data_IF_827602302216
#
_entry.id   IF_827602302216
#
_cell.length_a   1.000
_cell.length_b   1.000
_cell.length_c   1.000
_cell.angle_alpha   90.00
_cell.angle_beta   90.00
_cell.angle_gamma   90.00
#
_symmetry.space_group_name_H-M   'P 1'
#
loop_
_entity.id
_entity.type
_entity.pdbx_description
1 polymer ?
#
# COMPACT_ATOMS: atom_id res chain seq x y z
N UNK A 1 17.64 24.58 -19.65
CA UNK A 1 17.59 25.77 -18.82
C UNK A 1 16.38 26.16 -18.70
N UNK A 2 16.58 26.83 -20.32
CA UNK A 2 15.44 28.10 -20.69
C UNK A 2 14.07 27.52 -20.81
N UNK A 3 13.91 26.10 -21.06
CA UNK A 3 12.39 25.51 -20.69
C UNK A 3 11.99 25.07 -19.28
N UNK A 4 12.70 24.80 -18.53
CA UNK A 4 12.57 25.17 -17.23
C UNK A 4 12.10 26.47 -16.41
N UNK A 5 12.31 27.26 -17.03
CA UNK A 5 12.11 28.95 -16.97
C UNK A 5 11.05 29.33 -17.49
N UNK A 6 10.72 28.80 -18.85
CA UNK A 6 9.50 29.36 -19.26
C UNK A 6 8.60 28.54 -19.22
N UNK A 7 8.55 27.61 -18.74
CA UNK A 7 7.48 26.15 -19.13
C UNK A 7 7.36 25.44 -17.63
N UNK A 8 8.23 25.81 -17.09
CA UNK A 8 8.01 25.11 -15.87
C UNK A 8 7.17 25.24 -14.66
N UNK A 9 6.28 26.68 -15.07
CA UNK A 9 4.52 26.19 -14.01
C UNK A 9 3.27 25.27 -14.93
N UNK A 10 3.76 25.24 -16.35
CA UNK A 10 3.02 24.31 -17.30
C UNK A 10 3.47 22.95 -16.73
N UNK A 11 4.85 22.28 -16.73
CA UNK A 11 5.32 21.28 -16.77
C UNK A 11 4.97 21.06 -15.05
N UNK A 12 4.78 21.35 -14.21
CA UNK A 12 4.40 21.61 -12.33
C UNK A 12 2.94 20.93 -12.88
N UNK A 13 2.08 21.67 -13.58
CA UNK A 13 0.76 21.31 -13.85
C UNK A 13 0.65 19.91 -14.44
N UNK A 14 1.32 19.72 -15.70
CA UNK A 14 0.97 18.23 -16.10
C UNK A 14 1.59 17.33 -15.33
N UNK A 15 2.44 17.39 -14.63
CA UNK A 15 3.31 16.67 -13.39
C UNK A 15 2.13 16.59 -12.18
N UNK A 16 1.71 17.35 -11.94
CA UNK A 16 0.32 17.26 -10.78
C UNK A 16 -1.01 16.53 -11.97
N UNK A 17 -1.62 16.91 -12.49
CA UNK A 17 -2.74 15.93 -13.57
C UNK A 17 -2.41 14.69 -13.95
N UNK A 18 -0.99 14.36 -14.02
CA UNK A 18 -0.32 13.02 -14.58
C UNK A 18 -0.25 11.92 -12.85
N UNK A 19 0.24 13.10 -12.09
CA UNK A 19 0.40 12.46 -11.05
C UNK A 19 -1.15 12.24 -10.01
N UNK A 20 -2.03 12.74 -10.34
CA UNK A 20 -3.68 12.34 -9.79
C UNK A 20 -3.87 11.42 -10.86
N UNK A 21 -3.86 11.61 -11.78
CA UNK A 21 -4.13 10.14 -12.74
C UNK A 21 -3.53 9.11 -12.12
N UNK A 22 -1.84 8.97 -12.13
CA UNK A 22 -1.46 7.86 -11.20
C UNK A 22 -2.03 7.47 -9.67
N UNK A 23 -2.42 8.06 -8.56
CA UNK A 23 -2.75 8.27 -7.71
C UNK A 23 -4.04 7.32 -8.03
N UNK A 24 -5.29 8.14 -8.89
CA UNK A 24 -6.35 7.68 -9.01
C UNK A 24 -6.10 6.10 -9.88
N UNK A 25 -4.93 6.04 -10.49
CA UNK A 25 -4.77 4.67 -11.19
C UNK A 25 -4.52 3.21 -9.78
N UNK A 26 -3.64 3.96 -8.66
CA UNK A 26 -3.61 3.37 -7.25
C UNK A 26 -4.67 2.99 -6.67
N UNK A 27 -5.20 4.10 -6.44
CA UNK A 27 -6.85 3.41 -5.69
C UNK A 27 -8.05 2.89 -6.46
N UNK A 28 -7.78 2.62 -8.10
CA UNK A 28 -8.51 1.92 -8.60
C UNK A 28 -8.02 0.40 -8.37
N UNK A 29 -7.11 0.18 -8.74
CA UNK A 29 -6.36 -0.85 -8.81
C UNK A 29 -6.60 -1.69 -7.01
N UNK A 30 -5.60 -0.98 -6.56
CA UNK A 30 -5.07 -1.72 -5.11
C UNK A 30 -6.03 -1.57 -3.95
N UNK A 31 -6.96 -0.92 -4.03
CA UNK A 31 -7.99 -1.19 -2.99
C UNK A 31 -8.40 -2.25 -2.54
N UNK A 32 -8.49 -3.31 -3.64
CA UNK A 32 -8.60 -4.50 -2.96
C UNK A 32 -7.46 -5.21 -2.46
N UNK A 33 -6.62 -4.86 -2.34
CA UNK A 33 -5.69 -5.29 -1.01
C UNK A 33 -6.10 -4.98 -0.22
N UNK A 34 -6.74 -3.61 0.03
CA UNK A 34 -6.87 -3.49 1.35
C UNK A 34 -8.20 -3.63 1.97
N UNK A 35 -8.94 -4.29 0.91
CA UNK A 35 -10.72 -4.34 1.61
C UNK A 35 -10.77 -5.74 0.89
N UNK A 36 -10.42 -6.35 -0.25
CA UNK A 36 -10.47 -7.10 -0.93
C UNK A 36 -11.14 -8.71 0.07
N UNK A 37 -10.04 -9.43 1.39
CA UNK A 37 -10.38 -10.09 2.21
C UNK A 37 -11.06 -9.93 3.42
N UNK A 38 -11.65 -8.32 3.44
CA UNK A 38 -12.83 -8.40 4.58
C UNK A 38 -14.43 -8.44 3.67
N UNK A 39 -13.75 -7.79 2.16
CA UNK A 39 -15.14 -8.32 1.63
C UNK A 39 -15.69 -9.56 1.04
N UNK A 40 -14.25 -10.40 1.10
CA UNK A 40 -14.58 -11.90 0.96
C UNK A 40 -14.88 -12.58 1.96
N UNK A 41 -14.26 -12.71 2.99
CA UNK A 41 -15.31 -13.09 4.50
C UNK A 41 -16.36 -12.62 4.78
N UNK A 42 -16.74 -12.14 3.95
CA UNK A 42 -18.10 -11.14 4.34
C UNK A 42 -18.62 -10.20 5.56
N UNK A 43 -17.46 -9.96 6.26
CA UNK A 43 -17.24 -8.83 7.13
C UNK A 43 -18.00 -7.28 6.80
N UNK A 44 -17.24 -7.20 5.83
CA UNK A 44 -17.82 -5.94 5.20
C UNK A 44 -18.18 -6.05 3.74
N UNK A 45 -19.60 -4.91 3.71
CA UNK A 45 -20.00 -5.02 2.31
C UNK A 45 -19.22 -4.26 1.56
N UNK A 46 -19.44 -4.23 -0.16
CA UNK A 46 -18.57 -3.55 -1.03
C UNK A 46 -18.59 -1.77 -0.14
N UNK A 47 -19.68 -1.54 -0.28
CA UNK A 47 -20.57 -0.07 0.09
C UNK A 47 -19.37 0.90 1.31
N UNK A 48 -19.92 -0.48 3.07
CA UNK A 48 -18.87 0.05 3.90
C UNK A 48 -16.86 -0.07 3.80
N UNK A 49 -16.52 -1.01 2.68
CA UNK A 49 -15.12 -0.90 2.37
C UNK A 49 -14.64 0.47 1.99
N UNK A 50 -15.19 0.47 0.95
CA UNK A 50 -15.25 2.17 -0.17
C UNK A 50 -15.31 2.72 1.06
N UNK A 51 -16.11 3.31 1.74
CA UNK A 51 -16.27 4.44 3.48
C UNK A 51 -14.74 4.21 3.91
N UNK A 52 -14.72 3.12 4.49
CA UNK A 52 -13.49 3.09 5.59
C UNK A 52 -12.24 3.49 5.00
N UNK A 53 -12.06 2.57 3.51
CA UNK A 53 -10.80 2.84 2.49
C UNK A 53 -10.45 4.50 2.42
N UNK A 54 -11.69 4.92 1.96
CA UNK A 54 -11.45 6.34 1.97
C UNK A 54 -11.21 7.26 2.45
N UNK A 55 -11.36 7.25 3.87
CA UNK A 55 -11.02 7.95 5.02
C UNK A 55 -9.27 7.24 5.31
N UNK A 56 -9.57 5.72 5.59
CA UNK A 56 -7.97 5.80 6.46
C UNK A 56 -6.79 5.59 4.93
N UNK A 57 -7.06 5.22 4.13
CA UNK A 57 -6.16 5.19 2.70
C UNK A 57 -5.42 6.71 2.47
N UNK A 58 -6.24 8.05 2.75
CA UNK A 58 -5.96 9.27 2.33
C UNK A 58 -5.64 9.46 4.08
N UNK A 59 -5.77 9.13 5.26
CA UNK A 59 -4.79 9.11 6.16
C UNK A 59 -3.84 8.91 6.53
N UNK A 60 -3.66 7.38 5.64
CA UNK A 60 -2.38 7.00 5.78
C UNK A 60 -1.71 7.27 4.40
N UNK A 61 -2.21 8.34 3.47
CA UNK A 61 -1.38 9.23 2.46
C UNK A 61 -0.59 9.89 3.01
N UNK A 62 -1.72 11.25 3.97
CA UNK A 62 -1.21 12.30 4.46
C UNK A 62 -0.27 12.06 5.51
N UNK A 63 -0.45 11.44 6.31
CA UNK A 63 0.25 11.36 7.89
C UNK A 63 1.19 10.80 7.90
N UNK A 64 1.47 9.74 6.49
CA UNK A 64 2.62 8.46 6.56
C UNK A 64 3.21 8.71 5.48
N UNK A 65 2.72 9.28 4.47
CA UNK A 65 3.44 8.72 3.19
C UNK A 65 4.54 9.43 2.68
N UNK A 66 5.37 10.25 3.42
CA UNK A 66 6.64 11.13 3.29
C UNK A 66 8.01 10.31 3.09
N UNK A 67 8.37 9.23 3.89
CA UNK A 67 9.06 8.97 4.58
C UNK A 67 9.44 7.45 2.82
N UNK A 68 8.12 7.03 2.34
CA UNK A 68 8.50 6.10 0.89
C UNK A 68 8.54 7.25 -0.44
N UNK A 69 8.21 8.46 -0.41
CA UNK A 69 7.95 9.68 -1.60
C UNK A 69 9.42 9.47 -1.17
N UNK A 70 9.81 10.18 -0.25
CA UNK A 70 11.64 10.13 -0.48
C UNK A 70 12.36 9.29 -1.52
N UNK A 71 12.06 7.91 -0.82
CA UNK A 71 13.06 7.38 -1.67
C UNK A 71 12.79 6.96 -3.29
N UNK A 72 11.47 7.34 -3.31
CA UNK A 72 10.64 7.35 -4.96
C UNK A 72 11.68 7.92 -5.65
N UNK A 73 11.58 9.44 -4.98
CA UNK A 73 11.80 10.70 -5.42
C UNK A 73 13.10 10.74 -5.48
N UNK A 74 14.39 10.00 -4.82
CA UNK A 74 16.05 10.50 -4.49
C UNK A 74 16.55 9.01 -4.72
N UNK A 75 16.18 7.53 -4.62
CA UNK A 75 16.55 6.71 -4.08
C UNK A 75 16.83 5.85 -5.56
N UNK A 76 16.51 5.92 -6.57
CA UNK A 76 16.54 5.28 -7.91
C UNK A 76 17.18 5.98 -9.06
N UNK A 77 17.51 7.09 -9.05
CA UNK A 77 18.83 7.59 -9.91
C UNK A 77 19.41 8.78 -9.23
N UNK A 78 20.82 8.85 -9.75
CA UNK A 78 21.54 8.78 -9.67
C UNK A 78 21.52 10.64 -10.20
N UNK A 79 21.42 11.73 -9.41
CA UNK A 79 21.07 13.32 -9.65
C UNK A 79 22.48 13.49 -10.48
N UNK A 80 23.50 13.07 -10.42
CA UNK A 80 24.89 14.15 -11.03
C UNK A 80 24.80 13.92 -12.41
N UNK A 81 24.13 12.85 -13.08
CA UNK A 81 23.98 12.71 -14.50
C UNK A 81 22.72 14.14 -15.28
N UNK A 82 21.79 14.44 -14.36
CA UNK A 82 21.45 15.41 -14.65
C UNK A 82 21.68 16.90 -14.53
N UNK A 83 22.47 17.16 -14.01
CA UNK A 83 23.30 18.76 -13.79
C UNK A 83 23.02 19.52 -14.45
N UNK A 84 23.47 18.65 -15.42
CA UNK A 84 23.77 19.85 -17.23
C UNK A 84 22.36 19.96 -17.80
N UNK A 85 21.52 19.07 -17.28
CA UNK A 85 20.53 19.18 -18.14
C UNK A 85 19.05 18.86 -17.07
N UNK A 86 18.52 19.32 -16.21
CA UNK A 86 17.83 19.05 -15.37
C UNK A 86 16.19 18.73 -15.66
N UNK A 87 16.29 19.66 -16.81
CA UNK A 87 14.60 19.09 -17.83
C UNK A 87 14.54 17.59 -18.39
N UNK A 88 15.69 16.92 -18.86
CA UNK A 88 15.18 15.67 -19.13
C UNK A 88 15.03 14.53 -17.55
N UNK A 89 15.47 15.31 -16.14
CA UNK A 89 14.96 14.84 -15.32
C UNK A 89 13.23 14.85 -15.07
N UNK A 90 12.80 16.32 -15.31
CA UNK A 90 11.68 16.75 -15.44
C UNK A 90 10.63 15.58 -16.35
N UNK A 91 11.43 15.38 -17.60
CA UNK A 91 10.43 14.79 -18.60
C UNK A 91 10.41 13.33 -18.33
N UNK A 92 11.94 12.97 -17.78
CA UNK A 92 11.63 11.07 -17.40
C UNK A 92 10.83 11.14 -16.57
N UNK A 93 10.34 11.83 -15.40
CA UNK A 93 9.59 12.05 -14.50
C UNK A 93 7.88 12.05 -14.54
N UNK A 94 7.65 12.88 -15.37
CA UNK A 94 6.46 13.18 -16.09
C UNK A 94 5.88 11.83 -16.99
N UNK A 95 7.16 11.20 -17.66
CA UNK A 95 6.90 9.93 -18.21
C UNK A 95 6.73 9.34 -17.84
N UNK A 96 7.34 8.42 -16.37
CA UNK A 96 7.25 7.49 -15.53
C UNK A 96 5.73 7.72 -14.79
N UNK A 97 5.37 8.74 -14.44
CA UNK A 97 3.92 8.52 -13.94
C UNK A 97 2.98 8.54 -14.89
N UNK A 98 3.07 8.86 -16.29
CA UNK A 98 1.99 8.92 -16.99
C UNK A 98 2.16 7.14 -18.14
N UNK A 99 3.22 6.66 -17.47
CA UNK A 99 3.65 5.19 -18.24
C UNK A 99 2.72 4.54 -16.96
N UNK A 100 3.26 4.68 -15.84
CA UNK A 100 2.38 3.67 -15.19
C UNK A 100 1.19 3.85 -14.75
N UNK A 101 0.41 5.09 -14.62
CA UNK A 101 -0.94 5.43 -14.50
C UNK A 101 -1.70 4.80 -15.94
N UNK A 102 -1.03 4.65 -17.23
CA UNK A 102 -1.40 3.66 -18.20
C UNK A 102 -1.48 2.83 -17.98
N UNK A 103 -0.38 2.12 -17.83
CA UNK A 103 -0.46 0.50 -17.06
C UNK A 103 -1.34 0.32 -16.03
N UNK A 104 -1.47 0.96 -15.13
CA UNK A 104 -2.77 0.90 -14.16
C UNK A 104 -4.31 0.72 -14.96
N UNK A 105 -4.14 1.65 -15.61
CA UNK A 105 -5.35 1.53 -16.05
C UNK A 105 -6.08 0.57 -17.31
N UNK A 106 -5.06 -0.26 -17.97
CA UNK A 106 -5.10 -1.17 -18.88
C UNK A 106 -5.06 -2.46 -17.95
N UNK A 107 -4.48 -2.95 -16.71
CA UNK A 107 -4.51 -3.42 -15.88
C UNK A 107 -5.55 -3.84 -15.35
N UNK A 108 -6.03 -2.48 -14.82
CA UNK A 108 -7.64 -2.42 -13.81
C UNK A 108 -8.66 -2.87 -15.03
N UNK A 109 -8.45 -2.43 -16.52
CA UNK A 109 -9.97 -2.81 -17.17
C UNK A 109 -9.66 -4.28 -17.33
N UNK A 110 -8.72 -4.88 -17.60
CA UNK A 110 -8.11 -6.39 -17.38
C UNK A 110 -8.92 -7.31 -16.28
N UNK A 111 -8.79 -6.28 -15.36
CA UNK A 111 -8.80 -7.07 -13.93
C UNK A 111 -7.99 -7.83 -13.63
N UNK A 112 -6.87 -7.49 -13.81
CA UNK A 112 -5.08 -7.62 -13.77
C UNK A 112 -4.68 -7.00 -12.52
N UNK A 113 -4.75 -8.13 -11.67
CA UNK A 113 -3.87 -7.15 -10.21
C UNK A 113 -2.50 -7.15 -10.25
N UNK A 114 -2.24 -6.32 -10.83
CA UNK A 114 -0.53 -5.61 -10.87
C UNK A 114 -0.15 -4.64 -9.29
N UNK A 115 1.50 -4.79 -9.44
CA UNK A 115 1.77 -4.26 -8.52
C UNK A 115 2.38 -2.49 -8.79
N UNK A 116 1.75 -1.45 -8.19
CA UNK A 116 2.15 -0.16 -8.54
C UNK A 116 3.22 0.15 -8.53
N UNK A 117 3.96 -0.46 -7.31
CA UNK A 117 5.39 0.14 -6.98
C UNK A 117 6.47 -0.59 -8.11
N UNK A 118 5.94 -1.85 -8.84
CA UNK A 118 6.76 -2.07 -9.82
C UNK A 118 6.26 -1.64 -11.47
N UNK A 119 5.67 -1.06 -11.35
CA UNK A 119 5.20 -0.08 -12.40
C UNK A 119 5.52 1.27 -12.49
N UNK A 120 5.88 2.40 -11.30
CA UNK A 120 6.52 3.16 -11.34
C UNK A 120 8.17 2.69 -11.13
N UNK A 121 8.31 1.94 -10.32
CA UNK A 121 10.03 1.74 -10.37
C UNK A 121 10.74 1.29 -12.02
N UNK A 122 9.65 0.12 -12.51
CA UNK A 122 10.11 -0.07 -13.60
C UNK A 122 10.18 1.27 -15.04
N UNK A 123 9.08 1.85 -14.50
CA UNK A 123 9.15 3.03 -15.66
C UNK A 123 10.53 4.29 -15.52
N UNK A 124 10.60 4.28 -13.90
CA UNK A 124 11.97 5.25 -13.71
C UNK A 124 12.90 4.59 -13.97
N UNK A 125 13.79 4.11 -14.11
CA UNK A 125 14.11 2.64 -14.17
C UNK A 125 14.86 2.91 -15.74
N UNK A 126 13.12 2.39 -16.37
CA UNK A 126 13.52 2.57 -17.48
C UNK A 126 13.96 3.97 -18.69
N UNK A 127 13.38 5.21 -18.30
CA UNK A 127 13.73 6.32 -18.87
C UNK A 127 14.83 6.74 -18.37
N UNK A 128 15.58 6.66 -17.05
CA UNK A 128 16.45 6.77 -17.01
C UNK A 128 18.23 5.82 -17.64
N UNK A 129 17.72 4.68 -17.68
CA UNK A 129 18.78 3.54 -18.42
C UNK A 129 18.83 3.96 -20.17
N UNK A 130 18.01 3.83 -20.46
CA UNK A 130 17.62 4.46 -21.72
C UNK A 130 17.78 5.39 -22.27
N UNK A 131 16.99 6.35 -22.06
CA UNK A 131 16.74 7.74 -22.03
C UNK A 131 18.08 8.81 -21.92
N UNK A 132 19.02 8.24 -20.66
CA UNK A 132 20.32 9.08 -20.28
C UNK A 132 21.17 8.02 -20.39
N UNK A 133 21.60 7.25 -19.41
CA UNK A 133 22.48 6.26 -18.87
C UNK A 133 22.22 5.25 -18.66
N UNK A 134 22.40 3.88 -18.71
CA UNK A 134 22.18 2.89 -17.64
C UNK A 134 23.27 3.30 -16.13
N UNK A 135 24.32 3.93 -16.25
CA UNK A 135 24.80 4.68 -15.40
C UNK A 135 24.03 5.32 -13.97
N UNK A 136 23.27 6.11 -14.69
CA UNK A 136 22.39 7.40 -13.87
C UNK A 136 21.44 5.94 -13.41
N UNK A 137 21.39 4.89 -13.19
CA UNK A 137 20.47 4.43 -12.18
C UNK A 137 21.17 4.14 -11.10
N UNK A 138 20.79 4.45 -9.97
CA UNK A 138 21.76 3.56 -8.30
C UNK A 138 21.32 1.79 -8.54
N UNK A 139 22.02 1.02 -9.27
CA UNK A 139 21.84 -0.42 -9.25
C UNK A 139 21.24 -1.15 -7.72
N UNK A 140 22.51 -0.67 -6.67
CA UNK A 140 22.64 -1.49 -5.72
C UNK A 140 20.93 -0.97 -4.98
N UNK A 141 20.52 0.19 -5.26
CA UNK A 141 19.31 0.46 -4.36
C UNK A 141 18.25 -0.20 -4.91
N UNK A 142 18.38 0.12 -5.97
CA UNK A 142 16.81 -0.94 -7.11
C UNK A 142 17.05 -2.19 -7.05
N UNK A 143 18.23 -2.90 -6.70
CA UNK A 143 18.23 -4.19 -6.20
C UNK A 143 18.09 -4.64 -4.71
N UNK A 144 18.28 -3.49 -3.33
CA UNK A 144 17.77 -3.37 -2.31
C UNK A 144 15.67 -3.04 -2.50
N UNK A 145 15.64 -2.71 -3.27
CA UNK A 145 14.31 -2.61 -3.43
C UNK A 145 13.46 -3.72 -3.87
N UNK A 146 14.27 -4.16 -5.29
CA UNK A 146 13.77 -5.53 -5.71
C UNK A 146 13.71 -6.81 -4.39
N UNK A 147 14.86 -6.85 -4.05
CA UNK A 147 15.03 -7.56 -3.12
C UNK A 147 13.83 -7.81 -1.86
N UNK A 148 13.19 -6.47 -1.71
CA UNK A 148 12.28 -6.27 -0.55
C UNK A 148 11.29 -6.51 -1.32
N UNK A 149 10.87 -6.57 -2.55
CA UNK A 149 9.47 -7.55 -3.14
C UNK A 149 9.46 -9.26 -2.69
N UNK A 150 10.91 -10.03 -2.51
CA UNK A 150 10.74 -10.95 -2.47
C UNK A 150 10.42 -11.34 -0.43
N UNK A 151 11.59 -10.20 -0.07
CA UNK A 151 11.34 -10.67 1.36
C UNK A 151 10.09 -10.19 2.33
N UNK A 152 8.93 -9.22 1.43
CA UNK A 152 8.35 -8.64 2.68
C UNK A 152 6.73 -9.76 2.17
N UNK A 153 6.55 -10.49 1.19
CA UNK A 153 5.61 -11.72 1.32
C UNK A 153 6.02 -12.93 1.83
N UNK A 154 7.62 -13.03 2.02
CA UNK A 154 7.86 -14.35 2.63
C UNK A 154 7.64 -13.70 4.05
N UNK A 155 7.89 -12.58 4.99
CA UNK A 155 8.08 -12.22 6.07
C UNK A 155 6.41 -12.34 6.63
N UNK A 156 5.41 -11.73 5.66
CA UNK A 156 4.40 -11.12 5.96
C UNK A 156 3.40 -12.72 6.04
N UNK A 157 4.11 -13.95 4.98
CA UNK A 157 3.07 -14.55 5.19
C UNK A 157 4.02 -15.71 6.46
N UNK A 158 4.89 -15.86 6.99
CA UNK A 158 5.16 -16.27 7.79
C UNK A 158 4.77 -15.47 9.33
N UNK A 159 4.36 -14.33 9.07
CA UNK A 159 3.41 -13.53 10.30
C UNK A 159 2.51 -14.45 10.06
N UNK A 160 1.42 -14.08 8.93
CA UNK A 160 -0.03 -14.47 9.41
C UNK A 160 -0.35 -15.72 9.49
N UNK A 161 0.88 -17.02 9.17
CA UNK A 161 0.67 -18.35 9.55
C UNK A 161 0.96 -18.23 11.31
N UNK A 162 1.55 -17.74 11.81
CA UNK A 162 1.76 -17.65 13.33
C UNK A 162 0.46 -17.21 14.12
N UNK A 163 -0.32 -16.22 13.49
CA UNK A 163 -0.94 -15.06 14.11
C UNK A 163 -1.95 -16.19 14.10
N UNK A 164 -2.08 -17.07 12.84
CA UNK A 164 -3.45 -17.66 12.61
C UNK A 164 -3.60 -19.24 13.66
N UNK A 165 -2.00 -19.75 13.60
CA UNK A 165 -2.19 -21.23 14.37
C UNK A 165 -2.35 -20.41 16.17
N UNK A 166 -2.02 -19.04 16.34
CA UNK A 166 -2.01 -18.88 18.16
C UNK A 166 -3.64 -18.47 17.67
N UNK A 167 -4.23 -17.96 16.80
CA UNK A 167 -6.18 -17.50 17.18
C UNK A 167 -6.51 -19.35 17.09
N UNK A 168 -5.98 -20.35 16.54
CA UNK A 168 -6.53 -21.20 15.97
C UNK A 168 -6.46 -22.46 17.89
N UNK A 169 -4.74 -22.28 18.13
CA UNK A 169 -4.82 -22.35 19.29
C UNK A 169 -5.71 -21.73 20.58
N UNK A 170 -5.37 -20.35 20.96
CA UNK A 170 -6.56 -19.82 21.85
C UNK A 170 -7.52 -19.67 21.96
N UNK A 171 -8.14 -19.74 20.75
CA UNK A 171 -9.42 -19.67 20.46
C UNK A 171 -10.38 -21.35 20.29
N UNK A 172 -10.47 -21.51 19.09
CA UNK A 172 -10.79 -22.32 18.28
C UNK A 172 -10.85 -23.92 18.93
N UNK A 173 -9.42 -23.96 19.28
CA UNK A 173 -9.24 -25.23 19.83
C UNK A 173 -9.62 -25.93 21.48
N UNK A 174 -10.19 -24.82 21.91
CA UNK A 174 -10.88 -25.13 22.74
C UNK A 174 -11.97 -25.54 22.87
N UNK A 175 -12.31 -25.97 24.64
CA UNK A 175 -13.82 -26.24 24.95
C UNK A 175 -15.31 -25.21 24.94
N UNK A 176 -14.57 -23.61 24.60
CA UNK A 176 -15.21 -22.47 24.70
C UNK A 176 -14.98 -21.55 24.04
N UNK A 177 -14.85 -22.05 22.78
CA UNK A 177 -13.96 -20.84 21.23
C UNK A 177 -15.08 -19.56 21.83
N UNK A 178 -16.09 -19.31 21.68
CA UNK A 178 -16.90 -18.02 21.86
C UNK A 178 -16.00 -16.87 23.26
N UNK A 179 -16.37 -17.87 24.29
CA UNK A 179 -15.79 -17.09 25.67
C UNK A 179 -14.11 -16.36 25.35
N UNK A 180 -13.47 -17.73 24.68
CA UNK A 180 -12.28 -17.32 24.54
C UNK A 180 -11.94 -15.97 23.46
N UNK A 181 -12.81 -16.22 22.39
CA UNK A 181 -12.61 -15.03 21.11
C UNK A 181 -13.01 -13.63 21.80
N UNK A 182 -13.81 -13.81 22.64
CA UNK A 182 -14.54 -12.38 23.56
C UNK A 182 -13.09 -11.90 24.28
N UNK A 183 -12.38 -13.04 24.79
CA UNK A 183 -11.39 -12.54 25.85
C UNK A 183 -9.84 -12.18 24.66
N UNK A 184 -9.61 -13.18 23.95
CA UNK A 184 -8.25 -12.70 23.08
C UNK A 184 -8.43 -11.96 21.95
N UNK A 185 -9.64 -11.47 21.00
CA UNK A 185 -10.14 -10.78 20.27
C UNK A 185 -9.74 -9.49 20.36
N UNK A 186 -9.97 -8.72 21.43
CA UNK A 186 -9.40 -7.46 21.82
C UNK A 186 -7.95 -7.25 22.24
N UNK A 187 -7.45 -7.82 22.38
CA UNK A 187 -5.65 -8.03 22.63
C UNK A 187 -5.11 -8.00 21.26
N UNK A 188 -5.40 -8.69 20.15
CA UNK A 188 -5.16 -8.70 18.86
C UNK A 188 -5.37 -7.08 18.12
N UNK A 189 -6.63 -6.56 18.71
CA UNK A 189 -6.82 -5.52 18.53
C UNK A 189 -5.91 -4.04 18.52
N UNK A 190 -5.51 -4.58 20.31
CA UNK A 190 -4.60 -3.92 21.12
C UNK A 190 -3.25 -3.76 20.01
N UNK A 191 -2.89 -4.79 19.73
CA UNK A 191 -1.43 -5.24 18.83
C UNK A 191 -1.26 -4.33 17.84
N UNK A 192 -3.11 -4.40 16.68
CA UNK A 192 -2.43 -3.86 15.79
C UNK A 192 -2.18 -2.26 15.70
N UNK A 193 -3.13 -1.95 16.79
CA UNK A 193 -3.55 -0.84 17.15
C UNK A 193 -1.89 0.34 17.28
N UNK A 194 -1.85 -0.90 18.57
CA UNK A 194 -0.23 -0.36 18.91
C UNK A 194 1.24 -0.16 17.86
N UNK A 195 0.96 -1.15 17.08
CA UNK A 195 2.38 -1.15 16.46
C UNK A 195 2.04 -0.14 15.05
N UNK A 196 0.55 -0.04 14.33
CA UNK A 196 0.08 1.12 13.96
C UNK A 196 0.57 2.57 14.52
N UNK A 197 -0.23 2.69 15.44
CA UNK A 197 0.33 3.78 15.88
C UNK A 197 1.47 4.19 16.18
N UNK A 198 2.61 3.32 16.69
CA UNK A 198 4.05 3.51 17.06
C UNK A 198 4.51 4.03 15.75
N UNK A 199 4.26 3.33 14.69
CA UNK A 199 5.35 3.47 13.63
C UNK A 199 4.43 4.45 12.67
N UNK A 200 3.58 4.98 12.55
CA UNK A 200 2.80 6.14 12.39
C UNK A 200 3.65 7.91 13.23
N UNK A 201 2.99 7.37 14.64
CA UNK A 201 4.08 8.51 15.20
C UNK A 201 5.49 8.86 14.98
N UNK A 202 6.14 7.68 15.25
CA UNK A 202 7.90 7.42 15.08
C UNK A 202 8.47 7.90 13.67
N UNK A 203 7.56 7.58 12.59
CA UNK A 203 8.02 7.87 11.77
C UNK A 203 7.42 8.85 10.65
N UNK A 204 5.87 8.27 10.77
CA UNK A 204 5.04 9.04 9.67
C UNK A 204 5.04 10.91 9.77
N UNK A 205 4.88 11.09 11.48
CA UNK A 205 4.55 12.44 12.05
C UNK A 205 6.02 13.42 11.31
N UNK A 206 6.76 13.05 11.23
CA UNK A 206 8.18 13.78 10.49
C UNK A 206 8.14 14.96 9.74
N UNK A 207 7.44 14.31 8.75
CA UNK A 207 7.33 15.72 7.87
C UNK A 207 6.28 16.66 8.01
N UNK A 208 5.62 16.78 8.96
CA UNK A 208 5.00 17.90 9.58
C UNK A 208 5.72 18.25 10.60
N UNK A 209 6.91 18.35 11.20
CA UNK A 209 7.82 18.34 12.30
C UNK A 209 7.76 18.41 13.07
N UNK A 210 6.83 17.25 13.55
CA UNK A 210 6.29 16.58 15.08
C UNK A 210 7.12 15.75 15.62
N UNK A 211 8.06 15.77 16.27
CA UNK A 211 9.17 15.58 16.84
C UNK A 211 8.52 14.86 18.16
N UNK A 212 7.90 13.80 18.59
CA UNK A 212 7.67 12.92 19.84
C UNK A 212 8.80 12.12 20.35
N UNK A 213 8.78 12.89 21.69
CA UNK A 213 9.88 11.78 22.37
C UNK A 213 9.49 9.96 22.32
N UNK A 214 10.89 9.13 22.65
CA UNK A 214 10.78 7.92 22.50
C UNK A 214 9.47 7.56 23.03
N UNK A 215 10.13 7.69 24.86
CA UNK A 215 8.90 7.47 26.14
C UNK A 215 7.66 8.03 25.66
N UNK A 216 7.09 9.04 25.03
CA UNK A 216 5.68 9.56 24.66
C UNK A 216 5.13 9.25 23.46
N UNK A 217 6.04 8.95 22.54
CA UNK A 217 5.75 7.95 21.17
C UNK A 217 4.60 6.31 21.43
N UNK A 218 5.85 5.63 22.12
CA UNK A 218 5.57 4.61 23.48
C UNK A 218 4.11 5.00 23.98
N UNK A 219 3.47 6.03 24.93
CA UNK A 219 2.77 5.90 25.94
C UNK A 219 1.28 6.39 24.78
N UNK A 220 1.33 7.16 23.50
CA UNK A 220 0.07 7.45 22.70
C UNK A 220 -0.01 6.24 22.29
N UNK A 221 1.10 5.17 21.40
CA UNK A 221 0.85 4.51 20.95
C UNK A 221 0.14 3.46 21.71
N UNK A 222 -0.01 3.15 23.08
CA UNK A 222 -0.63 2.09 23.78
C UNK A 222 -1.87 2.86 24.34
N UNK A 223 -1.85 4.25 24.43
CA UNK A 223 -2.96 4.76 24.38
C UNK A 223 -4.16 4.38 23.44
N UNK A 224 -3.45 4.76 22.51
CA UNK A 224 -4.01 4.76 20.90
C UNK A 224 -5.07 3.10 20.81
N UNK A 225 -4.06 2.97 21.14
CA UNK A 225 -4.26 0.65 20.77
C UNK A 225 -5.68 0.73 22.35
N UNK A 226 -5.19 0.66 23.19
CA UNK A 226 -6.57 0.94 24.68
C UNK A 226 -7.81 1.55 23.72
N UNK A 227 -8.15 2.31 22.93
CA UNK A 227 -9.12 3.12 22.81
C UNK A 227 -9.96 2.17 21.62
N UNK A 228 -8.82 1.53 20.91
CA UNK A 228 -9.00 0.69 19.70
C UNK A 228 -9.70 -0.63 20.17
N UNK A 229 -9.10 -1.30 21.39
CA UNK A 229 -9.34 -2.44 22.22
C UNK A 229 -10.66 -2.27 22.47
N UNK A 230 -11.16 -1.04 23.21
CA UNK A 230 -12.29 -1.02 23.97
C UNK A 230 -13.14 -0.52 23.07
N UNK A 231 -13.21 0.13 22.47
CA UNK A 231 -14.30 0.31 21.01
C UNK A 231 -14.80 -1.02 20.40
N UNK A 232 -13.37 -2.00 20.08
CA UNK A 232 -13.90 -3.19 19.86
C UNK A 232 -14.23 -4.17 20.57
N UNK A 233 -14.05 -3.76 22.38
CA UNK A 233 -15.17 -4.84 22.77
C UNK A 233 -16.49 -4.50 23.15
N UNK A 234 -16.66 -3.22 23.17
CA UNK A 234 -17.87 -2.59 23.37
C UNK A 234 -18.55 -3.36 22.19
N UNK A 235 -18.33 -3.31 20.66
CA UNK A 235 -19.37 -3.53 19.67
C UNK A 235 -18.88 -5.69 19.53
N UNK A 236 -18.20 -5.87 20.17
CA UNK A 236 -18.51 -7.63 20.53
C UNK A 236 -19.50 -7.46 21.60
N UNK A 237 -19.78 -6.60 22.76
CA UNK A 237 -20.57 -7.10 23.85
C UNK A 237 -22.33 -6.19 23.14
N UNK A 238 -22.00 -5.87 21.82
CA UNK A 238 -23.51 -5.49 21.32
C UNK A 238 -23.98 -6.99 20.47
N UNK A 239 -22.89 -7.68 20.16
CA UNK A 239 -23.38 -8.89 18.94
C UNK A 239 -24.15 -9.91 19.98
N UNK A 240 -25.48 -10.06 19.14
CA UNK A 240 -26.03 -10.87 19.01
C UNK A 240 -25.69 -12.33 18.84
N UNK A 241 -25.77 -13.39 20.00
CA UNK A 241 -25.25 -14.75 19.64
C UNK A 241 -26.36 -15.91 19.67
N UNK A 242 -26.47 -16.72 18.68
CA UNK A 242 -27.44 -17.93 18.99
C UNK A 242 -26.80 -18.72 20.00
N UNK A 243 -27.64 -18.47 21.42
CA UNK A 243 -27.04 -19.93 22.36
C UNK A 243 -27.65 -21.24 21.93
N UNK A 244 -28.43 -21.34 21.45
CA UNK A 244 -29.51 -22.58 21.45
C UNK A 244 -28.52 -23.53 19.77
N UNK A 245 -27.79 -22.80 19.39
CA UNK A 245 -27.44 -23.54 17.81
C UNK A 245 -26.09 -25.16 18.32
N UNK A 246 -26.47 -26.01 17.46
CA UNK A 246 -25.74 -27.15 17.60
C UNK A 246 -24.36 -26.26 17.23
N UNK A 247 -23.16 -27.55 17.52
CA UNK A 247 -21.45 -27.66 17.13
C UNK A 247 -21.06 -26.37 16.12
N UNK A 248 -21.92 -26.80 15.15
CA UNK A 248 -21.70 -25.98 13.94
C UNK A 248 -21.54 -24.75 13.46
N UNK A 249 -22.60 -24.12 14.61
CA UNK A 249 -23.12 -23.12 14.95
C UNK A 249 -22.41 -21.63 15.91
N UNK A 250 -21.22 -22.69 16.66
CA UNK A 250 -20.55 -22.04 17.43
C UNK A 250 -19.74 -21.44 16.85
N UNK A 251 -18.98 -22.02 15.77
CA UNK A 251 -17.69 -21.95 15.08
C UNK A 251 -18.40 -20.07 14.19
N UNK A 252 -19.90 -20.62 13.93
CA UNK A 252 -20.29 -19.26 13.12
C UNK A 252 -20.47 -17.80 14.31
N UNK A 253 -20.79 -18.02 15.59
CA UNK A 253 -20.50 -17.33 15.96
C UNK A 253 -19.03 -16.58 16.52
N UNK A 254 -18.40 -17.47 17.02
CA UNK A 254 -17.08 -17.26 17.08
C UNK A 254 -16.19 -16.09 15.56
N UNK A 255 -16.85 -16.60 14.47
CA UNK A 255 -16.40 -16.10 13.05
C UNK A 255 -17.45 -13.98 13.63
N UNK A 256 -18.31 -14.17 14.10
CA UNK A 256 -18.93 -13.12 14.53
C UNK A 256 -18.27 -11.76 15.15
N UNK A 257 -17.32 -12.18 16.58
CA UNK A 257 -16.65 -11.56 17.02
C UNK A 257 -15.32 -11.63 16.07
N UNK A 258 -15.07 -12.70 15.11
CA UNK A 258 -13.19 -12.34 14.30
C UNK A 258 -14.15 -10.86 13.35
N UNK A 259 -15.28 -10.95 12.83
CA UNK A 259 -15.65 -9.95 11.95
C UNK A 259 -15.66 -8.36 12.63
N UNK A 260 -15.71 -8.44 13.47
CA UNK A 260 -15.24 -6.93 14.54
C UNK A 260 -14.03 -6.67 14.47
N UNK A 261 -13.15 -7.68 14.61
CA UNK A 261 -11.57 -7.40 14.43
C UNK A 261 -10.88 -7.43 12.91
N UNK A 262 -11.91 -7.98 12.08
CA UNK A 262 -11.77 -7.93 10.45
C UNK A 262 -11.89 -6.32 10.31
N UNK A 263 -12.66 -5.61 10.49
CA UNK A 263 -13.03 -3.95 10.58
C UNK A 263 -11.73 -3.71 11.25
N UNK A 264 -11.40 -3.42 12.05
CA UNK A 264 -10.18 -3.25 12.43
C UNK A 264 -9.12 -3.30 11.89
N UNK A 265 -8.66 -4.54 11.40
CA UNK A 265 -7.39 -4.74 10.58
C UNK A 265 -7.65 -3.87 9.29
N UNK A 266 -9.10 -3.83 8.79
CA UNK A 266 -9.13 -3.67 7.33
C UNK A 266 -8.78 -2.08 7.43
N UNK A 267 -9.35 -1.21 8.79
CA UNK A 267 -8.92 -0.08 8.58
C UNK A 267 -7.10 0.05 8.70
N UNK A 268 -6.57 -0.42 9.11
CA UNK A 268 -5.22 -0.56 9.45
C UNK A 268 -4.71 -0.97 7.82
N UNK A 269 -4.52 -1.62 7.43
CA UNK A 269 -4.48 -2.23 6.47
C UNK A 269 -4.82 -1.16 4.83
N UNK A 270 -5.88 -0.41 5.39
CA UNK A 270 -6.66 0.55 4.26
C UNK A 270 -5.17 1.70 4.67
N UNK A 271 -4.92 2.29 5.92
CA UNK A 271 -4.02 3.13 6.15
C UNK A 271 -2.73 3.07 5.93
N UNK A 272 -2.31 1.55 6.12
CA UNK A 272 -0.88 1.24 5.37
C UNK A 272 -0.68 0.88 4.00
N UNK A 273 -1.89 0.90 3.18
CA UNK A 273 -1.72 0.81 1.74
C UNK A 273 -1.61 2.42 1.64
N UNK A 274 -2.46 3.07 1.89
CA UNK A 274 -2.12 4.77 1.63
C UNK A 274 -0.61 4.77 2.23
N UNK A 275 -0.37 5.01 2.79
CA UNK A 275 0.98 5.30 3.43
C UNK A 275 2.10 4.88 2.60
N UNK A 276 1.89 3.79 1.86
CA UNK A 276 3.31 3.13 0.88
C UNK A 276 2.48 3.80 -0.32
N UNK A 277 2.50 3.51 -0.76
CA UNK A 277 1.26 3.49 -2.35
C UNK A 277 1.35 4.87 -2.83
N UNK A 278 0.74 5.57 -1.90
CA UNK A 278 0.76 7.44 -2.93
C UNK A 278 2.29 7.92 -2.75
N UNK A 279 3.44 7.38 -2.69
CA UNK A 279 4.44 7.75 -2.86
C UNK A 279 5.06 7.03 -4.36
N UNK A 280 4.16 5.83 -4.65
CA UNK A 280 4.30 5.36 -6.08
C UNK A 280 4.04 6.94 -7.13
N UNK A 281 2.74 8.00 -7.19
CA UNK A 281 2.24 8.89 -7.57
C UNK A 281 3.17 10.39 -7.22
N UNK A 282 3.08 10.35 -5.65
CA UNK A 282 3.54 11.96 -5.36
C UNK A 282 5.22 11.53 -5.78
N UNK A 283 5.84 10.83 -5.44
CA UNK A 283 7.54 11.09 -5.34
C UNK A 283 7.94 11.61 -6.79
N UNK A 284 7.68 10.90 -8.00
CA UNK A 284 8.07 12.04 -9.25
C UNK A 284 7.46 13.23 -9.32
N UNK A 285 6.33 13.00 -8.52
CA UNK A 285 5.88 14.62 -8.91
C UNK A 285 6.32 15.87 -8.05
N UNK A 286 6.91 15.36 -6.79
CA UNK A 286 7.96 16.28 -5.60
C UNK A 286 8.76 16.08 -6.24
N UNK A 287 9.83 15.60 -6.89
CA UNK A 287 10.77 15.58 -8.09
C UNK A 287 10.60 16.85 -9.02
N UNK A 288 9.97 16.42 -9.97
CA UNK A 288 9.28 17.70 -10.68
C UNK A 288 9.00 19.23 -9.81
N UNK A 289 8.32 19.37 -9.23
CA UNK A 289 7.87 20.30 -8.22
C UNK A 289 9.25 21.22 -7.72
N UNK A 290 9.91 20.05 -7.06
CA UNK A 290 11.15 20.68 -6.31
C UNK A 290 12.36 21.16 -7.37
N UNK A 291 12.64 20.55 -8.72
CA UNK A 291 13.55 20.70 -9.48
C UNK A 291 12.98 22.54 -9.99
N UNK A 292 11.73 22.57 -10.44
CA UNK A 292 11.05 23.79 -10.99
C UNK A 292 11.07 24.76 -9.82
N UNK A 293 11.04 24.95 -8.87
CA UNK A 293 11.12 25.84 -7.66
C UNK A 293 12.15 25.73 -7.48
N UNK A 294 13.06 25.03 -7.91
CA UNK A 294 14.59 25.75 -7.37
C UNK A 294 15.51 26.04 -9.08
N UNK A 295 15.06 26.56 -9.86
CA UNK A 295 15.34 27.19 -11.00
C UNK A 295 16.04 26.14 -11.86
N UNK A 296 15.71 24.86 -11.79
CA UNK A 296 16.41 23.99 -12.13
C UNK A 296 17.64 22.97 -11.62
N UNK A 297 18.05 24.00 -9.75
CA UNK A 297 18.83 23.16 -9.13
C UNK A 297 18.04 21.53 -8.73
N UNK A 298 18.95 20.75 -8.75
CA UNK A 298 18.30 19.38 -8.23
C UNK A 298 18.83 18.97 -6.80
N UNK A 299 17.98 20.05 -5.42
CA UNK A 299 18.18 19.41 -4.43
C UNK A 299 18.56 18.50 -3.71
N UNK A 300 19.50 18.08 -2.64
CA UNK A 300 19.39 17.26 -2.18
C UNK A 300 18.86 16.64 -0.97
N UNK A 301 18.26 18.04 -0.22
CA UNK A 301 17.29 17.66 0.05
C UNK A 301 16.53 19.21 -0.02
N UNK A 302 15.30 18.83 -0.14
CA UNK A 302 14.08 19.48 -0.12
C UNK A 302 12.57 19.44 0.41
N UNK A 303 12.06 19.85 1.19
CA UNK A 303 10.63 19.70 1.57
C UNK A 303 9.81 19.14 0.70
N UNK A 304 8.91 18.50 0.85
CA UNK A 304 7.80 18.33 0.03
C UNK A 304 6.47 19.12 0.38
N UNK A 305 6.29 19.91 -0.53
CA UNK A 305 5.69 21.23 -1.26
C UNK A 305 4.08 20.69 -0.34
N UNK A 306 3.21 20.77 0.67
CA UNK A 306 2.23 20.68 1.32
C UNK A 306 1.16 20.13 0.59
N UNK A 307 0.83 20.58 -0.53
CA UNK A 307 -0.26 20.13 -1.32
C UNK A 307 -0.36 19.16 -1.82
N UNK A 308 0.91 18.05 -2.05
CA UNK A 308 1.67 17.17 -2.91
C UNK A 308 1.03 16.17 -2.64
N UNK A 309 1.01 15.32 -1.03
CA UNK A 309 0.57 14.50 -0.43
C UNK A 309 -0.89 14.85 -0.02
N UNK A 310 -1.62 15.80 0.12
CA UNK A 310 -3.20 15.69 -0.30
C UNK A 310 -3.84 15.17 -1.68
N UNK A 311 -2.92 16.28 -2.72
CA UNK A 311 -3.47 15.56 -4.12
C UNK A 311 -3.17 14.30 -4.55
N UNK A 312 -2.28 13.49 -3.99
CA UNK A 312 -1.90 12.14 -3.60
C UNK A 312 -3.36 11.36 -3.37
N UNK A 313 -3.55 12.03 -2.00
CA UNK A 313 -4.24 11.02 -1.28
C UNK A 313 -5.64 11.10 -2.07
N UNK A 314 -6.21 12.24 -2.10
CA UNK A 314 -7.63 12.84 -3.19
C UNK A 314 -7.33 11.86 -4.44
N UNK A 315 -5.97 11.73 -4.90
CA UNK A 315 -6.47 10.93 -6.22
C UNK A 315 -6.30 9.41 -5.65
N UNK A 316 -5.85 8.71 -4.88
CA UNK A 316 -6.29 7.34 -4.88
C UNK A 316 -7.94 6.99 -4.37
N UNK A 317 -8.11 8.44 -3.48
CA UNK A 317 -9.77 8.22 -3.19
C UNK A 317 -10.95 8.49 -4.04
N UNK A 318 -10.34 9.30 -5.34
CA UNK A 318 -11.15 9.37 -6.43
C UNK A 318 -11.62 8.16 -7.08
N UNK A 319 -10.33 7.35 -7.33
CA UNK A 319 -10.01 6.07 -8.00
C UNK A 319 -10.62 5.03 -7.00
N UNK A 320 -10.16 4.63 -6.27
CA UNK A 320 -11.47 3.80 -5.49
C UNK A 320 -12.74 4.31 -5.22
N UNK A 321 -13.36 4.79 -5.18
CA UNK A 321 -14.73 5.65 -5.19
C UNK A 321 -15.47 5.15 -6.78
N UNK A 322 -14.63 5.80 -7.74
CA UNK A 322 -14.92 5.38 -8.79
C UNK A 322 -15.07 3.65 -9.77
N UNK A 323 -13.77 3.16 -9.32
CA UNK A 323 -13.56 1.71 -9.77
C UNK A 323 -13.11 0.71 -8.72
N UNK A 324 -13.23 0.89 -7.59
CA UNK A 324 -12.86 -0.14 -6.85
C UNK A 324 -14.14 -0.76 -6.43
N UNK A 325 -14.88 -0.93 -6.50
CA UNK A 325 -16.52 -1.59 -6.46
C UNK A 325 -15.72 -3.09 -7.58
N UNK A 326 -15.30 -2.91 -8.08
CA UNK A 326 -14.78 -4.16 -9.77
C UNK A 326 -13.69 -4.48 -9.31
N UNK A 327 -12.71 -4.26 -8.54
CA UNK A 327 -11.74 -4.80 -8.48
C UNK A 327 -12.11 -5.88 -6.98
N UNK A 328 -12.52 -5.10 -6.31
CA UNK A 328 -12.61 -5.71 -5.05
C UNK A 328 -13.40 -7.22 -5.42
N UNK A 329 -14.35 -6.87 -5.80
CA UNK A 329 -15.26 -8.57 -6.00
C UNK A 329 -14.41 -9.20 -6.35
N UNK A 330 -13.48 -9.23 -7.44
CA UNK A 330 -12.36 -10.16 -7.87
C UNK A 330 -11.68 -10.81 -6.94
N UNK A 331 -11.02 -10.26 -6.16
CA UNK A 331 -9.54 -10.65 -5.26
C UNK A 331 -10.38 -11.59 -4.00
N UNK A 332 -11.47 -10.89 -3.48
CA UNK A 332 -12.19 -11.55 -2.44
C UNK A 332 -12.37 -13.25 -2.09
N UNK A 333 -12.35 -13.91 -3.55
CA UNK A 333 -12.29 -15.41 -3.75
C UNK A 333 -11.34 -15.85 -4.36
N UNK A 334 -10.37 -15.43 -4.95
CA UNK A 334 -9.95 -16.06 -5.63
C UNK A 334 -8.08 -17.18 -5.34
N UNK A 335 -7.70 -16.60 -4.01
CA UNK A 335 -6.57 -17.52 -3.10
C UNK A 335 -7.30 -18.30 -2.53
N UNK A 336 -7.63 -17.91 -1.59
CA UNK A 336 -8.42 -19.23 -0.71
C UNK A 336 -9.77 -18.66 -0.35
N UNK A 337 -10.14 -20.06 0.47
CA UNK A 337 -11.54 -19.45 0.81
C UNK A 337 -11.81 -18.56 2.38
N UNK A 338 -11.69 -17.10 2.24
CA UNK A 338 -11.74 -16.70 3.10
C UNK A 338 -13.26 -16.55 4.21
N UNK A 339 -13.01 -16.56 6.05
CA UNK A 339 -13.62 -16.82 6.71
C UNK A 339 -13.52 -14.97 7.38
N UNK A 340 -13.70 -14.83 8.09
CA UNK A 340 -13.32 -13.18 9.59
C UNK A 340 -12.25 -13.63 10.04
N UNK A 341 -12.15 -15.14 10.78
CA UNK A 341 -10.64 -15.06 11.66
C UNK A 341 -9.24 -15.83 9.80
N UNK A 342 -10.01 -16.17 9.46
CA UNK A 342 -8.68 -16.33 8.41
C UNK A 342 -8.46 -14.82 7.53
N UNK A 343 -9.19 -13.86 7.34
CA UNK A 343 -8.84 -12.61 6.88
C UNK A 343 -7.81 -11.71 7.94
N UNK A 344 -8.55 -11.78 9.03
CA UNK A 344 -7.57 -11.07 10.12
C UNK A 344 -6.52 -11.02 9.85
N UNK A 345 -6.04 -12.29 10.11
CA UNK A 345 -4.74 -12.90 10.53
C UNK A 345 -3.68 -12.38 8.73
N UNK A 346 -4.26 -12.44 8.07
CA UNK A 346 -4.14 -12.00 6.95
C UNK A 346 -3.53 -10.49 6.54
N UNK A 347 -4.85 -9.59 6.91
CA UNK A 347 -4.69 -8.48 6.89
C UNK A 347 -3.80 -7.63 7.68
N UNK A 348 -3.58 -8.76 9.36
CA UNK A 348 -2.85 -7.74 10.11
C UNK A 348 -1.78 -8.13 10.10
N UNK A 349 -1.26 -9.51 9.00
CA UNK A 349 0.12 -9.58 9.13
C UNK A 349 0.56 -8.92 7.50
N UNK A 350 0.34 -8.39 6.85
CA UNK A 350 0.15 -7.43 5.74
C UNK A 350 0.59 -5.96 6.33
N UNK A 351 -0.59 -5.88 7.38
CA UNK A 351 -0.61 -4.01 7.38
C UNK A 351 0.36 -4.01 8.35
N UNK A 352 1.11 -4.69 9.29
CA UNK A 352 2.44 -4.69 10.21
C UNK A 352 3.78 -4.25 9.32
N UNK A 353 3.61 -5.50 8.62
CA UNK A 353 4.76 -5.33 7.64
C UNK A 353 4.72 -4.30 6.39
N UNK A 354 3.47 -4.14 5.42
CA UNK A 354 3.92 -2.52 5.01
C UNK A 354 4.04 -1.57 5.96
N UNK A 355 3.26 -1.36 6.85
CA UNK A 355 3.53 0.13 8.07
C UNK A 355 5.12 0.03 8.56
N UNK A 356 5.65 -0.88 8.95
CA UNK A 356 7.23 -1.54 8.93
C UNK A 356 7.88 -0.71 8.19
N UNK A 357 8.08 -1.03 6.75
CA UNK A 357 8.30 -1.40 5.77
C UNK A 357 8.62 0.52 5.23
N UNK A 358 7.05 1.01 5.40
CA UNK A 358 6.64 2.66 4.87
C UNK A 358 7.70 2.89 5.78
N UNK A 359 7.47 2.94 7.31
CA UNK A 359 8.15 3.43 8.45
C UNK A 359 10.04 3.16 8.44
N UNK A 360 10.60 2.54 7.37
CA UNK A 360 12.28 2.21 6.79
C UNK A 360 11.91 2.89 5.71
N UNK A 361 11.33 3.65 5.04
CA UNK A 361 11.27 4.09 3.86
C UNK A 361 11.19 3.32 2.79
N UNK A 362 10.95 1.99 2.38
CA UNK A 362 11.20 0.98 1.42
C UNK A 362 10.00 0.82 0.46
N UNK A 363 9.70 1.08 -0.74
CA UNK A 363 8.90 1.19 -1.72
C UNK A 363 8.63 -0.27 -1.99
N UNK A 364 7.93 -0.80 -1.14
CA UNK A 364 7.54 -2.39 -1.43
C UNK A 364 6.10 -2.75 -1.94
N UNK A 365 5.88 -3.82 -2.71
CA UNK A 365 4.49 -3.98 -2.91
C UNK A 365 2.99 -4.91 -2.32
N UNK A 366 2.44 -3.66 -1.95
CA UNK A 366 1.27 -4.00 -0.99
C UNK A 366 0.59 -5.38 -1.49
N UNK A 367 0.42 -5.52 -2.73
CA UNK A 367 0.04 -6.29 -3.54
C UNK A 367 0.56 -8.48 -3.15
N UNK A 368 1.85 -7.83 -3.48
CA UNK A 368 2.25 -9.25 -2.54
C UNK A 368 2.68 -9.58 -1.18
N UNK A 369 2.73 -8.57 -0.81
CA UNK A 369 2.57 -8.63 0.96
C UNK A 369 1.04 -9.40 1.25
N UNK A 370 0.46 -8.71 0.68
CA UNK A 370 -0.72 -9.31 0.90
C UNK A 370 -1.14 -10.89 0.57
N UNK A 371 -0.65 -10.97 -0.62
CA UNK A 371 -0.80 -12.31 -0.85
C UNK A 371 0.08 -13.27 -0.43
N UNK A 372 1.59 -13.11 -0.15
CA UNK A 372 2.30 -13.63 0.92
C UNK A 372 1.57 -14.27 2.14
N UNK A 373 1.00 -13.11 2.95
CA UNK A 373 0.28 -13.23 3.87
C UNK A 373 -0.80 -13.75 3.90
N UNK A 374 -2.20 -14.25 2.91
CA UNK A 374 -3.09 -15.32 2.35
C UNK A 374 -2.00 -16.38 2.15
N UNK A 375 -1.29 -16.64 1.55
CA UNK A 375 -0.75 -18.11 1.39
C UNK A 375 -0.25 -18.40 2.54
N UNK A 376 0.28 -18.07 3.67
CA UNK A 376 0.88 -17.86 4.77
C UNK A 376 -0.46 -18.41 5.42
N UNK A 377 -1.61 -17.82 5.24
CA UNK A 377 -2.76 -18.30 6.23
C UNK A 377 -3.31 -19.95 5.41
N UNK A 378 -3.42 -19.85 4.17
CA UNK A 378 -3.49 -21.47 3.57
C UNK A 378 -2.43 -22.37 3.96
N UNK A 379 -1.33 -21.77 4.10
CA UNK A 379 -0.56 -23.20 4.68
C UNK A 379 -0.43 -23.73 5.89
N UNK A 380 -1.18 -22.68 6.80
CA UNK A 380 -1.16 -23.23 8.36
C UNK A 380 -2.46 -24.25 8.51
N UNK A 381 -3.53 -24.04 7.17
CA UNK A 381 -4.24 -25.07 6.49
C UNK A 381 -4.09 -26.12 6.15
N UNK A 382 -2.89 -26.40 5.27
CA UNK A 382 -2.51 -27.43 4.38
C UNK A 382 -2.77 -26.49 2.91
N UNK A 383 -1.65 -27.07 2.35
CA UNK A 383 -1.12 -26.74 1.27
C UNK A 383 -2.37 -27.23 -0.09
N UNK A 384 -3.03 -27.95 0.31
CA UNK A 384 -4.33 -28.78 -0.65
C UNK A 384 -5.71 -27.67 -0.60
N UNK A 385 -5.14 -26.32 0.43
CA UNK A 385 -6.25 -25.17 0.01
C UNK A 385 -5.92 -23.75 -0.35
N UNK A 386 -4.95 -23.94 -1.12
CA UNK A 386 -4.43 -23.02 -2.04
C UNK A 386 -4.54 -23.19 -2.99
N UNK A 387 -4.85 -22.07 -4.24
CA UNK A 387 -4.73 -22.48 -5.76
C UNK A 387 -3.84 -21.67 -5.85
N UNK A 388 -3.19 -22.71 -6.42
CA UNK A 388 -1.49 -22.31 -7.47
C UNK A 388 -1.68 -22.01 -8.62
N UNK A 389 -3.07 -22.58 -9.52
CA UNK A 389 -3.10 -21.12 -10.44
C UNK A 389 -3.24 -19.57 -10.61
N UNK A 390 -4.21 -19.66 -9.54
CA UNK A 390 -4.34 -17.72 -9.52
C UNK A 390 -2.75 -17.70 -8.88
N UNK A 391 -2.04 -17.74 -8.04
CA UNK A 391 -0.96 -17.64 -7.60
C UNK A 391 0.04 -17.67 -8.76
N UNK A 392 -0.32 -18.55 -9.61
CA UNK A 392 0.62 -18.27 -10.85
C UNK A 392 0.58 -17.24 -11.76
N UNK A 393 -0.75 -16.90 -11.90
CA UNK A 393 -1.28 -15.97 -12.57
C UNK A 393 -0.55 -14.63 -12.07
N UNK A 394 -0.62 -14.18 -10.56
CA UNK A 394 -0.62 -13.20 -9.94
C UNK A 394 1.22 -13.08 -10.20
N UNK A 395 1.86 -13.78 -10.07
CA UNK A 395 3.20 -13.29 -10.31
C UNK A 395 3.72 -13.46 -11.38
N UNK A 396 3.12 -13.77 -12.63
CA UNK A 396 3.29 -13.72 -14.01
C UNK A 396 2.83 -12.12 -14.53
N UNK A 397 1.74 -11.70 -13.80
CA UNK A 397 1.56 -10.01 -13.77
C UNK A 397 2.62 -9.22 -12.87
N UNK A 398 3.16 -9.88 -12.19
CA UNK A 398 4.41 -8.82 -11.63
C UNK A 398 5.53 -9.03 -12.27
N UNK A 399 6.27 -9.91 -12.45
CA UNK A 399 7.24 -9.86 -13.70
C UNK A 399 7.06 -8.83 -15.10
N UNK A 400 5.88 -9.19 -15.68
CA UNK A 400 5.08 -8.35 -17.19
C UNK A 400 5.54 -6.31 -16.67
N UNK A 401 4.74 -6.75 -15.35
CA UNK A 401 4.92 -5.12 -14.81
C UNK A 401 6.18 -4.44 -15.48
N UNK A 402 7.20 -4.86 -14.71
CA UNK A 402 8.77 -4.10 -15.01
C UNK A 402 8.81 -3.59 -16.49
N UNK A 403 9.09 -4.72 -17.04
CA UNK A 403 9.31 -4.36 -18.35
C UNK A 403 8.36 -3.63 -19.59
N UNK A 404 6.78 -3.81 -18.94
CA UNK A 404 6.08 -2.77 -19.75
C UNK A 404 5.93 -1.15 -19.19
N UNK A 405 6.09 -0.97 -17.70
CA UNK A 405 6.13 0.29 -17.32
C UNK A 405 7.82 1.04 -17.95
N UNK A 406 8.98 0.49 -17.98
CA UNK A 406 9.82 0.32 -18.84
C UNK A 406 9.27 0.91 -20.19
N UNK A 407 8.87 0.01 -20.65
CA UNK A 407 8.91 0.60 -22.47
C UNK A 407 8.25 1.71 -22.59
N UNK A 408 7.08 1.55 -21.87
CA UNK A 408 6.21 3.04 -21.89
C UNK A 408 6.75 4.26 -21.17
N UNK A 409 7.54 4.05 -20.23
CA UNK A 409 8.38 5.21 -20.23
C UNK A 409 9.12 5.76 -20.75
N UNK A 410 9.76 4.67 -21.95
CA UNK A 410 11.02 4.86 -22.65
C UNK A 410 10.17 5.88 -23.74
N UNK A 411 9.18 5.37 -24.36
CA UNK A 411 8.14 5.95 -25.69
C UNK A 411 8.34 7.42 -24.77
N UNK A 412 7.50 7.56 -23.91
CA UNK A 412 7.08 8.98 -23.45
C UNK A 412 7.70 9.96 -23.34
N UNK A 413 8.86 9.14 -22.50
CA UNK A 413 10.16 10.36 -22.65
C UNK A 413 10.84 11.45 -23.88
N UNK A 414 10.55 9.74 -24.76
CA UNK A 414 10.91 10.13 -26.16
C UNK A 414 9.95 11.20 -26.94
N UNK A 415 8.78 11.48 -26.69
CA UNK A 415 7.85 11.97 -26.82
C UNK A 415 7.79 13.29 -26.14
N UNK A 416 8.50 13.01 -25.10
CA UNK A 416 8.30 14.67 -24.50
C UNK A 416 9.45 15.51 -24.77
N UNK A 417 10.50 15.11 -24.90
CA UNK A 417 12.04 15.28 -25.54
C UNK A 417 11.69 15.70 -26.69
N UNK A 418 10.27 15.29 -27.86
CA UNK A 418 10.49 15.59 -29.31
C UNK A 418 9.73 16.36 -29.22
N UNK A 419 8.73 16.88 -28.04
CA UNK A 419 7.84 18.21 -27.92
C UNK A 419 8.60 19.59 -27.20
N UNK A 420 9.86 19.42 -26.18
CA UNK A 420 9.72 20.28 -25.57
C UNK A 420 11.03 20.85 -26.21
N UNK A 421 12.12 19.75 -26.95
CA UNK A 421 13.59 20.21 -27.50
C UNK A 421 13.38 19.76 -28.43
#
# INVERSE_FOLDING_TARGET
>A
MDILLNSGSTLVIIAAVVGFFMAWGIGANDVANAMGTSVGSKALTIKQAIIIAMVFEFAGAYLAGGEVTSTIRKGIIDASYFVDSPELLVFGMISALFAAATWLLVASALGWPVSTTHSIVGAIVGFAAVGVSADAVMWSKVGGIVGSWIITPLISGVIAFLIFNSAQKLIFDTEKPLEQAKRWVPLYMFLVGFILALVTIKKGLKHIDLHIGTADGFMYAAITALIVAIIGKFFIGRLKFDETAAKATHYANVEKVFGVLMIVTACCMAFAHGSNDVANAIGPLAAVVSIVENNGEIAAKSAIAWWILPLGGFGIVAGLAIFGHRVIATIGHGITHLTPSRGFAAELAAACTVVIASGAGLPISTTQTLVGAVLGVGMARGIAAINLAVVRNIVVSWVITLPVGAGLSIIFFWMMKAIFI
#
